data_IF_442608151668
#
_entry.id   IF_442608151668
#
_cell.length_a   1.000
_cell.length_b   1.000
_cell.length_c   1.000
_cell.angle_alpha   90.00
_cell.angle_beta   90.00
_cell.angle_gamma   90.00
#
_symmetry.space_group_name_H-M   'P 1'
#
loop_
_entity.id
_entity.type
_entity.pdbx_description
1 polymer ?
#
# COMPACT_ATOMS: atom_id res chain seq x y z
N UNK A 1 66.55 -53.85 -2.77
CA UNK A 1 65.16 -54.45 -3.19
C UNK A 1 63.95 -52.94 -2.53
N UNK A 2 64.24 -51.79 -3.62
CA UNK A 2 62.90 -50.76 -3.10
C UNK A 2 61.85 -50.71 -3.68
N UNK A 3 60.43 -51.20 -3.05
CA UNK A 3 59.26 -50.75 -3.18
C UNK A 3 58.49 -49.92 -3.05
N UNK A 4 58.66 -48.91 -3.85
CA UNK A 4 57.98 -47.57 -4.03
C UNK A 4 56.61 -47.94 -3.86
N UNK A 5 55.67 -47.14 -2.72
CA UNK A 5 54.37 -47.54 -2.53
C UNK A 5 53.81 -45.74 -3.51
N UNK A 6 53.27 -46.31 -4.21
CA UNK A 6 52.40 -44.83 -4.55
C UNK A 6 50.98 -44.83 -3.90
N UNK A 7 51.08 -43.38 -3.17
CA UNK A 7 50.06 -43.01 -2.58
C UNK A 7 49.15 -42.47 -3.62
N UNK A 8 47.68 -43.35 -3.38
CA UNK A 8 46.64 -42.80 -4.44
C UNK A 8 45.74 -42.11 -3.38
N UNK A 9 45.83 -40.93 -3.63
CA UNK A 9 44.92 -39.93 -3.15
C UNK A 9 43.14 -39.59 -3.98
N UNK A 10 42.52 -39.64 -3.25
CA UNK A 10 40.97 -40.03 -4.11
C UNK A 10 40.32 -38.39 -4.22
N UNK A 11 40.22 -38.29 -5.16
CA UNK A 11 39.51 -36.87 -5.71
C UNK A 11 38.11 -36.69 -5.82
N UNK A 12 38.11 -35.89 -4.02
CA UNK A 12 36.38 -36.27 -3.85
C UNK A 12 36.01 -34.73 -4.57
N UNK A 13 35.10 -35.45 -5.57
CA UNK A 13 34.61 -34.12 -6.19
C UNK A 13 33.36 -33.39 -5.06
N UNK A 14 33.55 -32.84 -4.88
CA UNK A 14 31.77 -31.96 -4.12
C UNK A 14 31.23 -31.56 -5.11
N UNK A 15 29.79 -32.21 -5.51
CA UNK A 15 29.02 -31.88 -6.31
C UNK A 15 28.22 -30.69 -5.08
N UNK A 16 28.18 -29.08 -5.69
CA UNK A 16 27.75 -28.50 -5.08
C UNK A 16 26.46 -28.56 -5.99
N UNK A 17 25.33 -28.72 -5.08
CA UNK A 17 23.78 -28.66 -4.87
C UNK A 17 23.52 -27.44 -5.01
N UNK A 18 23.62 -26.49 -5.99
CA UNK A 18 22.90 -25.44 -6.13
C UNK A 18 21.11 -25.57 -5.68
N UNK A 19 21.22 -24.64 -4.46
CA UNK A 19 19.69 -24.55 -3.97
C UNK A 19 18.50 -24.07 -4.99
N UNK A 20 17.82 -24.71 -5.14
CA UNK A 20 16.84 -24.11 -6.22
C UNK A 20 16.42 -22.77 -5.65
N UNK A 21 16.70 -21.54 -7.03
CA UNK A 21 16.46 -20.50 -6.49
C UNK A 21 14.99 -19.99 -6.56
N UNK A 22 14.98 -19.48 -5.03
CA UNK A 22 13.22 -19.76 -4.86
C UNK A 22 12.72 -18.88 -6.27
N UNK A 23 11.30 -19.30 -6.51
CA UNK A 23 10.65 -18.63 -7.79
C UNK A 23 10.89 -17.29 -7.33
N UNK A 24 10.65 -16.33 -7.96
CA UNK A 24 10.18 -15.02 -7.68
C UNK A 24 8.82 -14.49 -7.71
N UNK A 25 8.46 -14.72 -7.05
CA UNK A 25 6.75 -14.07 -6.95
C UNK A 25 6.87 -13.02 -7.51
N UNK A 26 5.54 -12.76 -8.02
CA UNK A 26 5.27 -11.30 -8.39
C UNK A 26 4.79 -10.47 -6.92
N UNK A 27 5.05 -8.66 -7.65
CA UNK A 27 4.85 -7.90 -6.43
C UNK A 27 3.74 -7.68 -6.43
N UNK A 28 3.15 -7.66 -5.07
CA UNK A 28 1.38 -8.11 -5.16
C UNK A 28 0.79 -6.57 -4.40
N UNK A 29 0.04 -6.01 -5.53
CA UNK A 29 -0.02 -4.77 -5.64
C UNK A 29 -1.79 -4.64 -4.91
N UNK A 30 -1.34 -3.41 -4.04
CA UNK A 30 -3.28 -3.13 -3.59
C UNK A 30 -3.58 -1.60 -3.74
N UNK A 31 -4.49 -1.35 -4.34
CA UNK A 31 -4.56 -0.22 -4.97
C UNK A 31 -5.84 0.28 -3.56
N UNK A 32 -5.24 1.76 -3.24
CA UNK A 32 -5.89 1.95 -1.83
C UNK A 32 -6.63 3.45 -2.60
N UNK A 33 -7.66 3.21 -2.57
CA UNK A 33 -8.72 4.95 -3.19
C UNK A 33 -9.31 5.23 -1.91
N UNK A 34 -9.54 6.72 -2.29
CA UNK A 34 -10.77 6.92 -1.68
C UNK A 34 -10.73 8.52 -1.62
N UNK A 35 -11.35 9.03 -0.13
CA UNK A 35 -11.03 10.23 0.33
C UNK A 35 -11.11 10.59 1.97
N UNK A 36 -10.49 11.39 2.23
CA UNK A 36 -10.02 12.00 3.84
C UNK A 36 -9.57 11.52 4.37
N UNK A 37 -9.97 10.34 5.36
CA UNK A 37 -9.18 9.42 5.96
C UNK A 37 -8.09 8.54 4.99
N UNK A 38 -8.30 8.20 4.33
CA UNK A 38 -7.36 7.50 3.14
C UNK A 38 -6.47 7.82 2.65
N UNK A 39 -6.89 9.62 2.16
CA UNK A 39 -5.23 10.45 2.44
C UNK A 39 -4.61 10.92 3.57
N UNK A 40 -4.81 10.08 4.62
CA UNK A 40 -4.28 9.92 5.67
C UNK A 40 -4.48 11.31 6.96
N UNK A 41 -5.69 11.25 7.30
CA UNK A 41 -5.90 12.19 8.23
C UNK A 41 -5.46 11.64 10.15
N UNK A 42 -5.27 10.44 9.90
CA UNK A 42 -4.80 9.91 11.66
C UNK A 42 -3.33 10.59 12.15
N UNK A 43 -3.69 11.53 13.23
CA UNK A 43 -2.46 12.16 13.81
C UNK A 43 -1.79 11.15 14.55
N UNK A 44 -0.54 10.99 14.47
CA UNK A 44 0.61 10.01 14.85
C UNK A 44 0.21 10.67 16.17
N UNK A 45 1.35 11.71 16.54
CA UNK A 45 2.31 12.17 17.95
C UNK A 45 1.63 13.87 17.88
N UNK A 46 1.46 14.50 17.04
CA UNK A 46 1.13 16.33 17.16
C UNK A 46 -0.04 16.46 18.36
N UNK A 47 0.43 16.83 19.48
CA UNK A 47 -0.56 17.20 20.55
C UNK A 47 -0.60 18.98 20.72
N UNK A 48 -1.62 19.24 20.74
CA UNK A 48 -1.94 20.47 20.93
C UNK A 48 -3.55 21.01 21.44
N UNK A 49 -3.74 21.45 22.50
CA UNK A 49 -4.62 21.80 23.01
C UNK A 49 -5.89 22.20 21.86
N UNK A 50 -5.74 23.41 21.00
CA UNK A 50 -6.47 23.77 19.87
C UNK A 50 -6.88 23.11 18.79
N UNK A 51 -5.51 22.38 18.32
CA UNK A 51 -5.30 22.45 16.82
C UNK A 51 -5.29 20.66 16.56
N UNK A 52 -4.91 19.88 17.87
CA UNK A 52 -4.85 18.25 17.92
C UNK A 52 -5.88 17.96 19.04
N UNK A 53 -6.73 18.40 19.22
CA UNK A 53 -7.92 18.02 20.33
C UNK A 53 -7.05 17.59 21.53
N UNK A 54 -6.03 18.24 21.78
CA UNK A 54 -5.44 18.10 23.36
C UNK A 54 -4.70 16.30 23.18
N UNK A 55 -4.39 15.78 22.40
CA UNK A 55 -4.03 14.54 22.00
C UNK A 55 -4.69 13.59 22.13
N UNK A 56 -6.12 13.72 21.88
CA UNK A 56 -7.40 12.70 22.20
C UNK A 56 -7.51 12.04 20.80
N UNK A 57 -7.41 10.94 20.64
CA UNK A 57 -7.55 10.00 19.35
C UNK A 57 -5.90 9.64 18.34
N UNK A 58 -4.66 10.03 18.87
CA UNK A 58 -3.50 10.03 18.20
C UNK A 58 -3.19 9.14 18.65
N UNK A 59 -2.43 7.69 17.42
CA UNK A 59 -2.26 6.77 17.50
C UNK A 59 -1.28 6.71 19.35
N UNK A 60 -0.02 7.70 19.33
CA UNK A 60 0.78 7.68 20.47
C UNK A 60 -0.43 7.50 21.96
N UNK A 61 -1.36 8.05 21.54
CA UNK A 61 -2.37 7.76 23.22
C UNK A 61 -3.24 6.64 23.04
N UNK A 62 -3.50 6.14 21.69
CA UNK A 62 -3.80 5.22 21.66
C UNK A 62 -3.28 3.88 21.99
N UNK A 63 -2.04 3.76 21.63
CA UNK A 63 -1.12 2.57 22.18
C UNK A 63 -0.46 2.55 23.95
N UNK A 64 -0.83 4.18 24.37
CA UNK A 64 -0.89 4.07 25.95
C UNK A 64 -2.14 3.54 26.57
N UNK A 65 -3.13 3.05 25.62
CA UNK A 65 -4.20 2.58 26.58
C UNK A 65 -3.88 1.45 27.05
N UNK A 66 -3.79 0.66 28.14
CA UNK A 66 -3.69 -0.88 28.42
C UNK A 66 -4.35 -1.83 27.99
N UNK A 67 -5.51 -1.49 27.36
CA UNK A 67 -6.92 -2.11 26.91
C UNK A 67 -6.00 -2.45 25.21
N UNK A 68 -5.26 -1.92 24.81
CA UNK A 68 -4.77 -1.53 22.79
C UNK A 68 -3.11 -1.50 22.95
N UNK A 69 -3.33 -1.30 23.88
CA UNK A 69 -1.25 -1.73 23.82
C UNK A 69 -0.47 -2.78 23.12
N UNK A 70 -1.01 -3.95 23.60
CA UNK A 70 -0.76 -5.55 22.80
C UNK A 70 -1.31 -5.59 21.22
N UNK A 71 -2.20 -4.53 20.85
CA UNK A 71 -3.05 -4.76 19.66
C UNK A 71 -1.92 -3.75 18.61
N UNK A 72 -1.28 -2.96 18.92
CA UNK A 72 -0.66 -1.73 18.65
C UNK A 72 1.22 -1.65 18.79
N UNK A 73 1.15 -2.91 19.71
CA UNK A 73 2.70 -3.34 20.28
C UNK A 73 3.95 -3.33 18.64
N UNK A 74 3.26 -4.04 17.41
CA UNK A 74 3.97 -4.10 15.93
C UNK A 74 4.45 -2.77 15.49
N UNK A 75 4.01 -1.37 15.74
CA UNK A 75 3.97 -0.36 15.10
C UNK A 75 5.42 0.31 15.70
N UNK A 76 6.20 0.13 16.51
CA UNK A 76 6.81 0.76 17.33
C UNK A 76 8.16 -0.20 17.35
N UNK A 77 9.56 -0.31 17.36
CA UNK A 77 10.47 -1.00 17.71
C UNK A 77 10.96 -1.26 18.65
N UNK A 78 11.77 -2.15 19.00
CA UNK A 78 12.43 -2.17 20.94
C UNK A 78 13.25 -1.14 21.21
N UNK A 79 13.14 0.26 20.49
CA UNK A 79 14.22 1.24 20.66
C UNK A 79 12.83 2.58 20.82
N UNK A 80 11.86 2.07 20.35
CA UNK A 80 10.78 3.31 20.45
C UNK A 80 10.88 4.12 19.19
N UNK A 81 10.97 3.91 18.34
CA UNK A 81 10.85 4.39 17.21
C UNK A 81 9.56 3.66 15.74
N UNK A 82 9.19 4.62 15.05
CA UNK A 82 8.05 4.06 14.38
C UNK A 82 8.85 3.07 13.30
N UNK A 83 8.07 1.68 13.38
CA UNK A 83 8.91 0.63 12.47
C UNK A 83 8.41 1.03 10.78
N UNK A 84 9.39 0.96 10.00
CA UNK A 84 9.86 0.76 8.96
C UNK A 84 9.86 -0.48 8.40
N UNK A 85 8.88 -0.87 7.29
CA UNK A 85 9.22 -2.61 6.27
C UNK A 85 9.65 -2.12 5.27
N UNK A 86 10.36 -2.62 4.97
CA UNK A 86 11.35 -2.89 3.75
C UNK A 86 10.37 -3.93 2.58
N UNK A 87 9.40 -4.88 3.25
CA UNK A 87 8.83 -5.88 2.80
C UNK A 87 7.63 -5.52 2.23
N UNK A 88 7.21 -4.05 1.99
CA UNK A 88 5.62 -3.15 1.83
C UNK A 88 6.34 -2.44 1.18
N UNK A 89 6.08 -1.77 0.00
CA UNK A 89 6.26 -0.41 -0.34
C UNK A 89 5.20 0.46 -0.62
N UNK A 90 5.17 1.80 -0.53
CA UNK A 90 3.76 2.47 -0.42
C UNK A 90 4.23 3.71 -1.57
N UNK A 91 3.73 4.20 -2.58
CA UNK A 91 3.57 4.99 -3.03
C UNK A 91 2.12 5.81 -3.40
N UNK A 92 2.12 7.26 -3.18
CA UNK A 92 1.48 7.87 -3.16
C UNK A 92 1.63 9.71 -3.86
N UNK A 93 1.24 9.78 -4.98
CA UNK A 93 1.09 11.42 -5.51
C UNK A 93 0.40 12.06 -4.52
N UNK A 94 0.76 13.10 -3.80
CA UNK A 94 0.05 14.08 -3.51
C UNK A 94 -0.16 15.49 -3.88
N UNK A 95 -1.15 16.77 -3.81
CA UNK A 95 -1.02 17.79 -4.43
C UNK A 95 0.26 18.37 -4.25
N UNK A 96 1.49 18.21 -3.62
CA UNK A 96 2.37 18.54 -3.09
C UNK A 96 3.77 18.10 -3.69
N UNK A 97 3.62 16.97 -3.91
CA UNK A 97 4.98 15.71 -3.82
C UNK A 97 4.88 14.24 -4.36
N UNK A 98 4.91 13.88 -4.69
CA UNK A 98 5.19 12.10 -5.11
C UNK A 98 6.24 11.42 -3.67
N UNK A 99 5.49 11.37 -3.06
CA UNK A 99 6.05 10.19 -1.52
C UNK A 99 6.12 8.94 -2.14
N UNK A 100 7.28 8.18 -2.06
CA UNK A 100 7.49 6.74 -2.23
C UNK A 100 8.73 5.99 -0.96
N UNK A 101 8.21 5.10 -1.12
CA UNK A 101 9.23 4.30 0.05
C UNK A 101 8.67 2.86 0.70
N UNK A 102 9.58 2.14 1.44
CA UNK A 102 9.43 1.48 2.37
C UNK A 102 8.26 2.03 3.17
N UNK A 103 7.09 0.85 3.85
CA UNK A 103 5.97 1.46 4.41
C UNK A 103 6.81 2.02 6.07
N UNK A 104 5.61 3.05 6.22
CA UNK A 104 6.44 3.73 7.60
C UNK A 104 4.83 4.84 7.43
N UNK A 105 5.08 5.78 9.02
CA UNK A 105 3.95 6.64 8.72
C UNK A 105 4.29 8.07 7.73
N UNK A 106 3.67 8.96 7.68
CA UNK A 106 4.10 10.36 6.74
C UNK A 106 3.71 9.83 5.28
N UNK A 107 2.71 8.46 5.12
CA UNK A 107 2.38 8.84 3.53
C UNK A 107 0.70 9.15 3.81
N UNK A 108 1.01 10.72 4.06
CA UNK A 108 -0.30 11.61 3.74
C UNK A 108 -0.31 12.41 3.38
N UNK A 109 -1.58 13.41 2.99
CA UNK A 109 -1.68 14.33 2.13
C UNK A 109 -0.91 15.32 2.80
N UNK A 110 -0.10 15.28 4.07
CA UNK A 110 0.58 16.41 4.49
C UNK A 110 1.83 16.36 5.09
N UNK A 111 2.49 17.37 4.54
CA UNK A 111 4.26 17.25 4.76
C UNK A 111 4.33 16.63 6.07
N UNK A 112 5.65 15.82 6.35
CA UNK A 112 6.27 15.19 7.15
C UNK A 112 5.90 13.80 7.54
N UNK A 113 6.12 13.40 8.92
CA UNK A 113 5.86 12.30 9.35
C UNK A 113 5.16 12.29 11.15
N UNK A 114 3.91 12.73 11.04
CA UNK A 114 2.86 13.12 11.76
C UNK A 114 1.45 12.91 11.59
N UNK A 115 1.49 11.95 10.45
CA UNK A 115 0.11 11.49 9.65
C UNK A 115 0.25 9.99 9.36
N UNK A 116 -1.10 9.45 9.19
CA UNK A 116 -1.19 8.05 8.87
C UNK A 116 -2.51 7.90 7.98
N UNK A 117 -2.44 7.13 7.06
CA UNK A 117 -3.71 6.88 6.65
C UNK A 117 -4.02 4.99 6.81
N UNK A 118 -5.13 4.68 6.48
CA UNK A 118 -5.37 2.96 6.32
C UNK A 118 -4.41 2.38 5.79
N UNK A 119 -3.46 3.02 5.13
CA UNK A 119 -2.15 2.30 4.86
C UNK A 119 -1.67 1.78 5.44
N UNK A 120 -1.17 2.23 6.51
CA UNK A 120 -0.06 2.32 7.98
C UNK A 120 -0.72 0.59 8.37
N UNK A 121 -1.83 0.45 8.76
CA UNK A 121 -1.94 -0.89 9.62
C UNK A 121 -2.40 -1.50 8.53
N UNK A 122 -3.20 -1.07 7.43
CA UNK A 122 -3.19 -2.17 6.03
C UNK A 122 -1.68 -3.13 5.72
N UNK A 123 -0.79 -2.33 5.58
CA UNK A 123 0.50 -2.45 5.70
C UNK A 123 1.13 -3.49 6.14
N UNK A 124 0.78 -3.27 7.50
CA UNK A 124 1.13 -4.34 8.48
C UNK A 124 0.64 -5.56 8.21
N UNK A 125 -0.63 -5.49 7.80
CA UNK A 125 -1.18 -6.75 7.90
C UNK A 125 -0.97 -7.52 7.03
N UNK A 126 -1.12 -7.23 5.86
CA UNK A 126 -0.50 -7.82 4.21
C UNK A 126 0.63 -8.09 4.24
N UNK A 127 1.46 -7.33 4.84
CA UNK A 127 2.73 -7.97 4.98
C UNK A 127 3.56 -8.71 5.64
N UNK A 128 2.68 -9.04 6.45
CA UNK A 128 3.05 -9.83 8.11
C UNK A 128 2.39 -11.04 7.14
N UNK A 129 1.67 -11.29 6.56
CA UNK A 129 0.90 -12.69 5.41
C UNK A 129 1.21 -12.73 4.36
N UNK A 130 1.67 -12.30 3.38
CA UNK A 130 2.88 -12.54 2.30
C UNK A 130 3.79 -12.59 2.62
N UNK A 131 4.01 -13.40 1.95
CA UNK A 131 6.07 -13.50 1.45
C UNK A 131 6.61 -13.27 0.38
N UNK A 132 5.78 -12.35 -0.26
CA UNK A 132 5.91 -11.60 -1.36
C UNK A 132 6.22 -10.17 -1.07
N UNK A 133 6.53 -9.44 -2.08
CA UNK A 133 6.97 -7.49 -1.87
C UNK A 133 5.47 -7.11 -1.86
N UNK A 134 5.03 -6.58 -0.86
CA UNK A 134 4.09 -5.96 -1.52
C UNK A 134 4.14 -4.45 -1.94
N UNK A 135 3.06 -4.10 -2.66
CA UNK A 135 2.98 -2.28 -3.22
C UNK A 135 1.37 -1.94 -2.69
N UNK A 136 1.57 -0.89 -2.28
CA UNK A 136 0.34 -0.12 -1.57
C UNK A 136 0.70 1.14 -2.76
N UNK A 137 -0.41 1.33 -3.61
CA UNK A 137 -1.11 2.58 -4.80
C UNK A 137 -1.75 3.41 -3.93
N UNK A 138 -1.91 4.26 -3.09
CA UNK A 138 -2.40 5.82 -3.14
C UNK A 138 -3.23 6.32 -3.85
N UNK A 139 -4.31 6.34 -4.33
CA UNK A 139 -5.19 7.45 -4.89
C UNK A 139 -6.43 7.97 -4.26
N UNK A 140 -5.91 8.97 -3.02
CA UNK A 140 -6.48 9.22 -2.44
C UNK A 140 -6.61 11.30 -2.27
N UNK A 141 -7.92 11.61 -2.12
CA UNK A 141 -7.77 13.21 -2.48
C UNK A 141 -9.02 13.27 -1.25
N UNK A 142 -8.64 14.54 -0.32
CA UNK A 142 -9.51 15.20 0.73
C UNK A 142 -10.83 15.87 0.12
N UNK A 143 -12.35 15.76 0.35
CA UNK A 143 -13.49 16.56 -0.16
C UNK A 143 -13.63 15.56 -1.06
N UNK A 144 -14.01 14.58 -1.69
CA UNK A 144 -14.31 13.96 -2.94
C UNK A 144 -15.22 12.85 -2.88
N UNK A 145 -16.31 12.95 -3.75
CA UNK A 145 -17.41 12.18 -3.47
C UNK A 145 -17.44 11.35 -4.57
N UNK A 146 -18.30 10.14 -4.01
CA UNK A 146 -18.47 8.67 -5.23
C UNK A 146 -18.92 9.29 -6.58
N UNK A 147 -20.32 10.49 -5.95
CA UNK A 147 -21.20 10.69 -6.75
C UNK A 147 -21.08 11.85 -8.15
N UNK A 148 -20.27 12.55 -7.35
CA UNK A 148 -19.22 13.73 -8.91
C UNK A 148 -17.78 12.90 -9.07
N UNK A 149 -17.15 12.86 -8.30
CA UNK A 149 -15.61 13.07 -8.47
C UNK A 149 -15.26 11.76 -8.83
N UNK A 150 -15.92 10.99 -8.23
CA UNK A 150 -15.03 9.03 -9.00
C UNK A 150 -16.45 9.01 -9.44
N UNK A 151 -17.48 9.17 -9.78
CA UNK A 151 -18.37 8.37 -10.32
C UNK A 151 -17.73 7.56 -11.95
N UNK A 152 -18.04 6.34 -11.63
CA UNK A 152 -17.62 5.52 -12.77
C UNK A 152 -18.26 5.44 -13.91
N UNK A 153 -17.58 5.33 -15.40
CA UNK A 153 -18.33 5.71 -16.53
C UNK A 153 -19.46 4.70 -16.71
N UNK A 154 -19.57 3.45 -15.97
CA UNK A 154 -20.67 2.99 -16.33
C UNK A 154 -22.35 3.49 -14.72
N UNK A 155 -22.02 4.42 -14.56
CA UNK A 155 -23.11 4.89 -13.61
C UNK A 155 -23.75 6.43 -14.45
N UNK A 156 -24.87 6.58 -14.44
CA UNK A 156 -25.63 7.93 -15.49
C UNK A 156 -24.83 8.98 -15.20
N UNK A 157 -24.43 9.41 -15.94
CA UNK A 157 -24.00 10.87 -15.87
C UNK A 157 -22.60 11.07 -16.21
N UNK A 158 -22.01 12.38 -16.21
CA UNK A 158 -20.54 11.95 -16.55
C UNK A 158 -19.29 11.60 -15.96
N UNK A 159 -18.45 10.80 -16.38
CA UNK A 159 -17.52 10.28 -15.80
C UNK A 159 -16.69 11.69 -14.98
N UNK A 160 -16.44 10.72 -13.54
CA UNK A 160 -15.95 11.80 -12.53
C UNK A 160 -14.66 12.03 -12.64
N UNK A 161 -13.75 13.06 -12.62
CA UNK A 161 -12.11 13.14 -12.95
C UNK A 161 -11.45 12.81 -12.19
N UNK A 162 -11.64 12.61 -10.94
CA UNK A 162 -11.00 11.66 -9.95
C UNK A 162 -11.10 10.34 -9.93
N UNK A 163 -11.70 9.25 -11.02
CA UNK A 163 -11.78 8.03 -11.60
C UNK A 163 -10.80 7.86 -12.81
N UNK A 164 -10.85 9.02 -13.38
CA UNK A 164 -9.85 8.71 -14.45
C UNK A 164 -8.32 9.55 -13.79
N UNK A 165 -8.38 9.82 -12.89
CA UNK A 165 -6.92 10.49 -12.24
C UNK A 165 -6.84 9.44 -11.15
N UNK A 166 -7.53 8.41 -10.84
CA UNK A 166 -7.44 7.13 -10.02
C UNK A 166 -6.27 6.08 -11.06
N UNK A 167 -6.97 5.90 -12.29
CA UNK A 167 -6.33 4.69 -13.52
C UNK A 167 -5.10 5.45 -13.64
N UNK A 168 -4.65 6.77 -13.50
CA UNK A 168 -3.25 7.55 -14.19
C UNK A 168 -2.67 7.47 -13.39
N UNK A 169 -2.55 7.68 -12.26
CA UNK A 169 -2.31 7.24 -11.01
C UNK A 169 -1.61 5.88 -11.40
N UNK A 170 -2.38 5.03 -10.77
CA UNK A 170 -2.39 4.12 -10.81
C UNK A 170 -1.09 3.03 -11.88
N UNK A 171 -1.34 3.22 -12.93
CA UNK A 171 -0.72 3.16 -14.34
C UNK A 171 0.24 3.68 -13.99
N UNK A 172 0.66 4.87 -13.70
CA UNK A 172 2.05 5.43 -13.73
C UNK A 172 2.94 5.07 -12.36
N UNK A 173 2.08 4.57 -11.60
CA UNK A 173 3.13 3.66 -10.35
C UNK A 173 3.46 1.97 -10.99
N UNK A 174 2.81 1.75 -11.50
CA UNK A 174 3.48 0.34 -12.05
C UNK A 174 3.90 0.00 -13.41
N UNK A 175 3.98 1.18 -14.16
CA UNK A 175 4.84 1.60 -15.13
C UNK A 175 6.94 2.27 -14.52
N UNK A 176 6.09 3.26 -13.48
CA UNK A 176 7.32 3.71 -12.78
C UNK A 176 8.12 3.11 -11.96
N UNK A 177 8.05 1.26 -11.51
CA UNK A 177 8.26 0.44 -10.53
C UNK A 177 9.60 0.50 -9.98
N UNK A 178 10.44 0.27 -11.49
CA UNK A 178 11.85 0.11 -11.14
C UNK A 178 12.59 1.42 -10.91
N UNK A 179 12.04 3.23 -10.97
CA UNK A 179 12.42 3.83 -11.14
C UNK A 179 11.93 4.44 -9.58
N UNK A 180 10.98 4.02 -9.36
CA UNK A 180 10.50 4.59 -8.04
C UNK A 180 10.61 3.54 -6.65
N UNK A 181 11.17 2.24 -6.63
CA UNK A 181 12.22 1.20 -5.65
C UNK A 181 12.88 0.73 -6.74
N UNK A 182 14.13 0.95 -6.13
CA UNK A 182 15.52 0.30 -6.55
C UNK A 182 15.36 -1.10 -6.52
N UNK A 183 15.31 -1.58 -5.18
CA UNK A 183 15.17 -2.99 -5.33
C UNK A 183 14.06 -3.61 -5.84
N UNK A 184 13.32 -3.27 -6.58
CA UNK A 184 12.64 -3.95 -7.67
C UNK A 184 13.37 -4.87 -8.12
N UNK A 185 13.36 -5.85 -8.27
CA UNK A 185 14.05 -7.13 -9.78
C UNK A 185 13.70 -6.83 -11.02
N UNK A 186 12.47 -6.62 -11.23
CA UNK A 186 12.40 -7.14 -12.58
C UNK A 186 11.13 -8.62 -12.10
N UNK A 187 10.58 -9.08 -11.31
CA UNK A 187 9.95 -10.18 -11.22
C UNK A 187 8.42 -10.02 -11.35
N UNK A 188 7.93 -8.75 -12.49
CA UNK A 188 6.61 -8.06 -11.83
C UNK A 188 5.59 -8.38 -11.26
N UNK A 189 4.12 -7.70 -11.60
CA UNK A 189 3.39 -7.36 -10.84
C UNK A 189 1.92 -8.31 -11.26
N UNK A 190 1.19 -8.09 -9.46
CA UNK A 190 -0.06 -8.27 -9.39
C UNK A 190 -0.91 -7.62 -9.04
N UNK A 191 -2.32 -7.22 -9.86
CA UNK A 191 -3.14 -6.34 -8.81
C UNK A 191 -3.76 -7.53 -7.78
N UNK A 192 -3.26 -7.62 -6.76
CA UNK A 192 -4.07 -8.48 -5.46
C UNK A 192 -5.48 -7.75 -4.90
N UNK A 193 -5.57 -6.80 -4.99
CA UNK A 193 -6.60 -6.41 -4.59
C UNK A 193 -6.67 -4.41 -4.28
N UNK A 194 -8.21 -3.92 -4.36
CA UNK A 194 -9.01 -2.99 -4.22
C UNK A 194 -9.38 -2.32 -2.81
N UNK A 195 -8.84 -1.19 -2.39
CA UNK A 195 -9.42 -1.08 -0.92
C UNK A 195 -10.24 0.32 -1.19
N UNK A 196 -11.39 0.31 -1.21
CA UNK A 196 -12.09 1.81 -1.15
C UNK A 196 -12.34 2.25 0.44
N UNK A 197 -11.93 3.42 0.56
CA UNK A 197 -12.94 4.25 1.95
C UNK A 197 -12.86 5.76 1.27
N UNK A 198 -14.32 5.70 0.74
CA UNK A 198 -15.29 7.01 0.95
C UNK A 198 -16.87 6.84 1.51
N UNK A 199 -17.46 7.81 1.68
CA UNK A 199 -19.27 8.11 1.46
C UNK A 199 -19.48 8.88 2.67
N UNK A 200 -18.63 9.38 3.31
CA UNK A 200 -19.19 10.48 4.21
C UNK A 200 -19.47 12.02 3.24
N UNK A 201 -19.18 12.03 2.20
CA UNK A 201 -19.23 13.39 1.51
C UNK A 201 -20.82 13.05 0.77
N UNK A 202 -20.93 12.09 0.28
CA UNK A 202 -21.98 11.83 -0.34
C UNK A 202 -23.30 11.46 0.51
N UNK A 203 -22.90 11.32 1.43
CA UNK A 203 -24.00 11.06 3.15
C UNK A 203 -24.71 12.67 3.17
N UNK A 204 -24.41 13.88 2.84
CA UNK A 204 -24.78 15.22 2.99
C UNK A 204 -26.01 15.57 1.51
N UNK A 205 -25.88 14.68 0.80
CA UNK A 205 -26.76 14.89 -0.71
C UNK A 205 -27.92 13.71 -0.90
N UNK A 206 -28.94 14.20 -1.02
CA UNK A 206 -29.81 12.76 -0.69
C UNK A 206 -30.04 12.66 -2.08
N UNK A 207 -29.55 13.05 -3.27
CA UNK A 207 -29.49 11.69 -4.39
C UNK A 207 -27.96 11.36 -4.30
N UNK A 208 -26.87 11.80 -3.90
CA UNK A 208 -25.95 11.07 -3.81
C UNK A 208 -26.20 10.02 -2.83
N UNK A 209 -26.67 9.95 -1.92
CA UNK A 209 -27.19 9.03 -1.17
C UNK A 209 -28.30 7.45 -1.90
N UNK A 210 -28.93 7.97 -2.71
CA UNK A 210 -29.71 7.16 -3.10
C UNK A 210 -29.14 6.54 -4.35
N UNK A 211 -28.16 7.32 -4.77
CA UNK A 211 -27.21 6.49 -6.30
C UNK A 211 -25.99 5.48 -5.36
N UNK A 212 -25.58 5.62 -3.88
CA UNK A 212 -24.41 5.42 -3.82
C UNK A 212 -24.23 4.02 -3.66
N UNK A 213 -24.99 2.56 -3.47
CA UNK A 213 -24.73 1.71 -3.84
C UNK A 213 -24.63 1.37 -5.28
N UNK A 214 -26.00 1.57 -5.94
CA UNK A 214 -25.17 1.37 -7.60
C UNK A 214 -24.08 1.75 -8.12
N UNK A 215 -23.49 3.45 -7.53
CA UNK A 215 -22.62 3.74 -8.15
C UNK A 215 -21.00 3.34 -7.52
N UNK A 216 -21.27 2.45 -6.53
CA UNK A 216 -20.18 1.72 -5.48
C UNK A 216 -20.46 0.30 -6.79
N UNK A 217 -21.24 -0.49 -6.59
CA UNK A 217 -21.49 -1.29 -7.91
C UNK A 217 -20.73 -1.07 -9.33
N UNK A 218 -21.11 -0.03 -9.91
CA UNK A 218 -20.14 0.22 -11.13
C UNK A 218 -18.84 0.39 -10.76
N UNK A 219 -18.33 1.24 -9.75
CA UNK A 219 -17.03 1.34 -9.41
C UNK A 219 -16.12 0.27 -9.72
N UNK A 220 -16.92 -0.94 -9.03
CA UNK A 220 -16.09 -2.04 -8.67
C UNK A 220 -16.28 -2.71 -9.85
N UNK A 221 -16.75 -3.11 -10.78
CA UNK A 221 -17.02 -3.09 -12.39
C UNK A 221 -15.40 -2.69 -12.70
N UNK A 222 -16.18 -1.18 -12.99
CA UNK A 222 -15.11 -0.48 -14.08
C UNK A 222 -13.92 -0.88 -13.83
N UNK A 223 -13.82 -0.42 -12.47
CA UNK A 223 -12.02 -0.87 -11.65
C UNK A 223 -11.49 -2.20 -12.33
N UNK A 224 -12.22 -3.24 -11.95
CA UNK A 224 -11.78 -4.73 -12.77
C UNK A 224 -11.87 -4.63 -13.78
N UNK A 225 -12.40 -3.70 -15.23
CA UNK A 225 -12.53 -3.63 -16.44
C UNK A 225 -11.38 -3.40 -16.54
N UNK A 226 -10.76 -1.99 -15.72
CA UNK A 226 -9.54 -1.09 -16.64
C UNK A 226 -8.43 -1.45 -15.80
N UNK A 227 -8.39 -2.46 -14.77
CA UNK A 227 -7.02 -2.24 -14.15
C UNK A 227 -6.98 -4.26 -13.86
N UNK A 228 -8.22 -5.23 -13.78
CA UNK A 228 -7.90 -6.16 -13.58
C UNK A 228 -7.66 -7.41 -14.33
N UNK A 229 -7.37 -6.89 -15.57
CA UNK A 229 -6.02 -7.74 -16.32
C UNK A 229 -4.54 -7.23 -16.56
N UNK A 230 -4.61 -6.51 -15.62
CA UNK A 230 -2.94 -6.02 -15.76
C UNK A 230 -2.38 -6.38 -14.60
N UNK A 231 -1.47 -6.98 -15.58
CA UNK A 231 -0.10 -8.42 -14.92
C UNK A 231 0.94 -8.13 -15.75
N UNK A 232 2.28 -7.28 -15.34
CA UNK A 232 3.53 -7.49 -16.34
C UNK A 232 4.07 -8.76 -16.26
N UNK A 233 3.86 -10.18 -15.37
CA UNK A 233 4.32 -11.03 -15.93
C UNK A 233 3.98 -12.02 -17.45
N UNK A 234 5.27 -11.61 -17.92
CA UNK A 234 5.45 -12.02 -19.66
C UNK A 234 5.15 -13.97 -19.54
N UNK A 235 4.02 -14.43 -19.97
CA UNK A 235 4.80 -16.29 -19.88
C UNK A 235 5.84 -16.06 -20.61
#
# INVERSE_FOLDING_TARGET
MMRNALLVIPLLTLLTTAAPSAEKRPVQVFLLAGQSNMEGQGVVDLDHPQHYNGGKGILERVMQDPRKAKQFAHVKDDQGNWVVRDDVWVRFQTRHSLKKGPLSIGYAGYPGKHHIGPEFQFGHVVGARLEEQVLLIKTAWGGKSLYKDFRPPSSDGETGPYYTKMLQETRAALENLPQDFPDYDGRGWELAGFVWFQGWNDMFDAKARAEYEENLVNLIKDVRKDLGGARSCRS
#
